data_IF_531587413988
#
_entry.id   IF_531587413988
#
_cell.length_a   1.000
_cell.length_b   1.000
_cell.length_c   1.000
_cell.angle_alpha   90.00
_cell.angle_beta   90.00
_cell.angle_gamma   90.00
#
_symmetry.space_group_name_H-M   'P 1'
#
loop_
_entity.id
_entity.type
_entity.pdbx_description
1 polymer ?
#
# COMPACT_ATOMS: atom_id res chain seq x y z
N UNK A 1 -12.74 -67.56 -9.22
CA UNK A 1 -12.75 -66.08 -8.27
C UNK A 1 -11.89 -65.25 -8.05
N UNK A 2 -12.20 -64.17 -8.79
CA UNK A 2 -11.07 -63.52 -8.71
C UNK A 2 -11.71 -62.36 -7.52
N UNK A 3 -11.26 -61.90 -5.80
CA UNK A 3 -11.20 -61.07 -5.75
C UNK A 3 -10.87 -59.53 -5.78
N UNK A 4 -11.72 -58.99 -5.59
CA UNK A 4 -11.73 -57.25 -6.00
C UNK A 4 -11.51 -56.64 -5.09
N UNK A 5 -9.73 -55.80 -4.48
CA UNK A 5 -9.98 -55.38 -3.08
C UNK A 5 -10.19 -53.67 -3.75
N UNK A 6 -11.47 -53.48 -3.05
CA UNK A 6 -11.75 -52.18 -3.36
C UNK A 6 -10.92 -51.36 -2.10
N UNK A 7 -10.14 -50.36 -2.79
CA UNK A 7 -9.07 -49.44 -2.11
C UNK A 7 -10.39 -48.23 -1.74
N UNK A 8 -10.51 -48.25 -0.22
CA UNK A 8 -11.12 -47.05 -0.14
C UNK A 8 -10.06 -45.59 -0.08
N UNK A 9 -10.02 -44.84 -1.17
CA UNK A 9 -8.78 -43.29 -0.68
C UNK A 9 -9.79 -42.01 0.02
N UNK A 10 -9.53 -42.56 1.61
CA UNK A 10 -10.29 -41.52 2.61
C UNK A 10 -9.24 -39.90 1.95
N UNK A 11 -9.66 -38.90 1.41
CA UNK A 11 -9.67 -38.19 1.21
C UNK A 11 -10.01 -37.30 2.12
N UNK A 12 -8.84 -37.19 3.10
CA UNK A 12 -8.86 -36.03 4.44
C UNK A 12 -8.64 -34.66 4.06
N UNK A 13 -10.07 -34.06 4.05
CA UNK A 13 -10.41 -32.45 3.79
C UNK A 13 -10.02 -32.15 4.79
N UNK A 14 -8.76 -31.29 4.64
CA UNK A 14 -8.15 -30.80 5.65
C UNK A 14 -9.06 -29.58 5.40
N UNK A 15 -10.13 -29.05 6.89
CA UNK A 15 -11.05 -28.08 6.88
C UNK A 15 -9.62 -27.07 7.93
N UNK A 16 -9.66 -26.63 6.99
CA UNK A 16 -8.32 -25.08 7.40
C UNK A 16 -9.93 -24.42 8.03
N UNK A 17 -10.01 -24.31 9.20
CA UNK A 17 -10.60 -23.30 9.54
C UNK A 17 -10.50 -21.99 9.66
N UNK A 18 -10.79 -20.95 8.59
CA UNK A 18 -10.31 -19.60 8.69
C UNK A 18 -11.11 -18.61 9.60
N UNK A 19 -9.83 -18.88 10.83
CA UNK A 19 -10.76 -17.79 11.39
C UNK A 19 -10.95 -16.80 11.37
N UNK A 20 -10.15 -15.89 10.60
CA UNK A 20 -10.21 -14.73 9.78
C UNK A 20 -11.77 -14.37 9.21
N UNK A 21 -12.16 -15.67 8.61
CA UNK A 21 -14.19 -15.13 8.07
C UNK A 21 -14.62 -15.23 9.03
N UNK A 22 -14.51 -16.05 9.88
CA UNK A 22 -14.91 -15.79 11.54
C UNK A 22 -15.38 -14.19 12.04
N UNK A 23 -14.43 -13.92 12.17
CA UNK A 23 -13.64 -12.10 12.32
C UNK A 23 -14.57 -11.15 11.84
N UNK A 24 -14.53 -11.61 10.17
CA UNK A 24 -15.03 -10.50 9.17
C UNK A 24 -16.99 -10.74 9.09
N UNK A 25 -16.98 -12.25 9.35
CA UNK A 25 -18.78 -12.04 9.93
C UNK A 25 -19.13 -11.60 11.27
N UNK A 26 -18.37 -11.60 12.26
CA UNK A 26 -18.60 -11.12 13.49
C UNK A 26 -18.66 -9.73 13.44
N UNK A 27 -18.18 -9.53 12.65
CA UNK A 27 -17.85 -7.38 11.93
C UNK A 27 -18.92 -7.22 12.18
N UNK A 28 -18.97 -7.37 10.45
CA UNK A 28 -20.30 -7.09 9.84
C UNK A 28 -21.87 -7.26 10.72
N UNK A 29 -22.01 -8.84 11.45
CA UNK A 29 -23.00 -8.41 12.60
C UNK A 29 -23.28 -7.49 13.05
N UNK A 30 -22.26 -7.29 14.19
CA UNK A 30 -22.33 -6.14 14.90
C UNK A 30 -22.43 -4.52 14.83
N UNK A 31 -22.01 -4.35 13.57
CA UNK A 31 -21.48 -3.20 13.45
C UNK A 31 -21.82 -2.72 11.96
N UNK A 32 -23.13 -2.99 11.52
CA UNK A 32 -23.93 -2.72 10.23
C UNK A 32 -23.49 -0.95 10.37
N UNK A 33 -23.57 -0.29 10.96
CA UNK A 33 -23.33 1.41 10.88
C UNK A 33 -22.15 1.73 10.39
N UNK A 34 -20.82 0.67 10.65
CA UNK A 34 -19.46 1.38 10.41
C UNK A 34 -19.31 0.66 8.97
N UNK A 35 -19.31 1.16 7.70
CA UNK A 35 -18.85 0.37 6.61
C UNK A 35 -18.17 1.79 6.14
N UNK A 36 -17.25 1.55 5.13
CA UNK A 36 -16.38 2.69 4.17
C UNK A 36 -17.18 3.29 3.21
N UNK A 37 -17.16 4.07 3.09
CA UNK A 37 -17.80 4.69 1.86
C UNK A 37 -16.81 5.77 0.82
N UNK A 38 -16.93 5.48 -0.45
CA UNK A 38 -15.81 6.47 -0.99
C UNK A 38 -16.76 7.15 -1.71
N UNK A 39 -16.23 8.74 -1.46
CA UNK A 39 -16.74 9.34 -2.41
C UNK A 39 -16.07 10.20 -3.51
N UNK A 40 -16.51 9.82 -4.49
CA UNK A 40 -16.13 9.90 -5.70
C UNK A 40 -15.95 11.53 -6.45
N UNK A 41 -15.25 12.32 -5.87
CA UNK A 41 -14.79 13.59 -5.90
C UNK A 41 -13.65 13.73 -7.67
N UNK A 42 -13.44 12.48 -8.36
CA UNK A 42 -13.08 12.72 -9.62
C UNK A 42 -13.98 12.82 -10.28
N UNK A 43 -15.29 12.11 -10.49
CA UNK A 43 -16.47 12.12 -11.28
C UNK A 43 -17.01 13.10 -11.14
N UNK A 44 -17.34 13.60 -9.59
CA UNK A 44 -18.08 15.45 -9.29
C UNK A 44 -17.31 16.18 -10.01
N UNK A 45 -16.00 16.13 -9.92
CA UNK A 45 -15.46 17.16 -10.20
C UNK A 45 -15.53 17.83 -11.87
N UNK A 46 -15.30 16.39 -12.43
CA UNK A 46 -14.95 16.26 -14.07
C UNK A 46 -16.81 16.17 -14.82
N UNK A 47 -17.66 16.59 -13.85
CA UNK A 47 -19.19 16.07 -14.50
C UNK A 47 -19.82 17.48 -14.61
N UNK A 48 -19.03 18.15 -14.65
CA UNK A 48 -20.02 20.29 -15.10
C UNK A 48 -19.95 19.93 -16.60
N UNK A 49 -20.96 20.66 -17.26
CA UNK A 49 -20.71 21.47 -18.78
C UNK A 49 -20.15 22.70 -18.37
N UNK A 50 -19.21 22.88 -19.63
CA UNK A 50 -18.09 24.12 -19.14
C UNK A 50 -18.85 25.33 -19.02
N UNK A 51 -19.84 25.36 -19.54
CA UNK A 51 -20.99 26.61 -19.65
C UNK A 51 -21.52 26.67 -18.05
N UNK A 52 -21.36 25.54 -17.10
CA UNK A 52 -21.92 26.35 -15.68
C UNK A 52 -21.17 25.75 -14.67
N UNK A 53 -19.25 25.53 -15.09
CA UNK A 53 -18.40 25.23 -14.43
C UNK A 53 -17.97 25.51 -13.18
N UNK A 54 -18.08 26.77 -13.25
CA UNK A 54 -17.68 28.10 -12.26
C UNK A 54 -18.99 27.69 -11.08
N UNK A 55 -20.16 27.58 -11.31
CA UNK A 55 -21.19 27.68 -10.65
C UNK A 55 -21.17 26.41 -9.87
N UNK A 56 -20.65 25.26 -10.31
CA UNK A 56 -20.74 23.82 -10.37
C UNK A 56 -19.62 23.34 -9.19
N UNK A 57 -18.16 23.93 -9.64
CA UNK A 57 -16.84 24.31 -8.57
C UNK A 57 -17.40 24.98 -6.93
N UNK A 58 -18.46 25.79 -7.06
CA UNK A 58 -19.09 26.48 -5.89
C UNK A 58 -19.75 25.24 -5.50
N UNK A 59 -20.50 25.14 -5.59
CA UNK A 59 -21.46 23.68 -5.05
C UNK A 59 -20.62 22.80 -4.80
N UNK A 60 -19.63 22.26 -5.46
CA UNK A 60 -18.42 20.85 -5.13
C UNK A 60 -17.82 21.64 -3.59
N UNK A 61 -17.43 22.74 -3.46
CA UNK A 61 -16.62 23.35 -2.34
C UNK A 61 -17.62 23.00 -1.00
N UNK A 62 -18.68 23.05 -0.83
CA UNK A 62 -19.78 22.93 0.14
C UNK A 62 -20.41 21.31 0.20
N UNK A 63 -19.79 20.29 -0.83
CA UNK A 63 -19.97 19.16 -0.53
C UNK A 63 -18.78 18.45 0.05
N UNK A 64 -17.73 18.93 -0.81
CA UNK A 64 -16.48 18.86 -0.71
C UNK A 64 -15.33 19.24 -0.08
N UNK A 65 -15.74 20.17 0.92
CA UNK A 65 -15.26 21.47 1.22
C UNK A 65 -13.40 20.55 2.04
N UNK A 66 -12.86 19.32 1.93
CA UNK A 66 -11.00 18.82 2.27
C UNK A 66 -10.73 18.51 0.65
N UNK A 67 -11.34 18.49 -0.14
CA UNK A 67 -10.94 18.33 -1.43
C UNK A 67 -10.50 19.68 -2.01
N UNK A 68 -10.76 20.58 -1.67
CA UNK A 68 -10.07 22.33 -2.13
C UNK A 68 -8.92 22.82 -1.12
N UNK A 69 -7.89 23.14 -1.90
CA UNK A 69 -6.78 23.92 -0.91
C UNK A 69 -7.01 25.20 -0.63
N UNK A 70 -7.89 25.59 -1.34
CA UNK A 70 -8.22 27.48 -0.65
C UNK A 70 -10.08 27.64 -1.26
N UNK A 71 -10.02 29.05 -0.48
CA UNK A 71 -11.56 29.32 -0.88
C UNK A 71 -11.29 29.79 -2.12
N UNK A 72 -13.00 29.34 -2.98
CA UNK A 72 -13.21 29.44 -4.12
C UNK A 72 -13.41 31.35 -4.44
N UNK A 73 -13.35 32.37 -3.34
CA UNK A 73 -13.45 33.42 -3.63
C UNK A 73 -11.96 33.70 -3.75
N UNK A 74 -10.68 33.27 -4.00
CA UNK A 74 -9.95 33.26 -5.20
C UNK A 74 -10.03 32.91 -6.16
N UNK A 75 -9.93 34.35 -6.97
CA UNK A 75 -9.81 33.95 -8.39
C UNK A 75 -8.94 33.36 -9.07
N UNK A 76 -7.42 33.53 -8.56
CA UNK A 76 -6.11 32.69 -9.14
C UNK A 76 -6.42 31.42 -8.81
N UNK A 77 -6.90 30.83 -7.60
CA UNK A 77 -6.94 29.18 -7.61
C UNK A 77 -8.51 28.61 -7.94
N UNK A 78 -9.57 29.60 -8.56
CA UNK A 78 -10.83 29.24 -9.23
C UNK A 78 -10.32 28.89 -10.85
N UNK A 79 -9.82 30.10 -11.17
CA UNK A 79 -9.06 29.90 -12.39
C UNK A 79 -8.37 29.01 -13.26
N UNK A 80 -7.24 28.39 -12.18
CA UNK A 80 -6.70 27.27 -12.16
C UNK A 80 -7.41 25.87 -12.16
N UNK A 81 -8.48 25.82 -11.07
CA UNK A 81 -9.24 24.64 -11.30
C UNK A 81 -10.18 24.45 -12.83
N UNK A 82 -10.98 25.93 -12.78
CA UNK A 82 -11.48 25.96 -14.47
C UNK A 82 -11.00 25.62 -15.48
N UNK A 83 -9.53 25.86 -15.64
CA UNK A 83 -8.67 25.37 -16.78
C UNK A 83 -8.12 24.14 -16.60
N UNK A 84 -7.61 23.50 -15.38
CA UNK A 84 -7.55 21.90 -15.02
C UNK A 84 -9.04 20.98 -15.84
N UNK A 85 -9.88 21.39 -15.13
CA UNK A 85 -10.51 20.55 -15.70
C UNK A 85 -11.78 20.74 -16.90
N UNK A 86 -11.49 22.17 -17.75
CA UNK A 86 -11.66 22.04 -18.76
C UNK A 86 -10.01 21.83 -19.87
N UNK A 87 -9.22 21.00 -19.68
CA UNK A 87 -8.11 20.60 -20.56
C UNK A 87 -8.81 19.57 -20.92
N UNK A 88 -8.41 19.55 -22.68
CA UNK A 88 -8.66 18.31 -23.23
C UNK A 88 -7.89 17.10 -22.73
N UNK A 89 -6.71 17.28 -22.44
CA UNK A 89 -5.88 16.31 -21.76
C UNK A 89 -6.02 15.48 -20.46
N UNK A 90 -6.65 16.28 -19.96
CA UNK A 90 -7.33 16.22 -18.30
C UNK A 90 -8.75 15.30 -18.58
N UNK A 91 -8.98 15.77 -19.55
CA UNK A 91 -10.69 15.22 -19.83
C UNK A 91 -10.68 13.62 -19.90
N UNK A 92 -9.48 13.46 -20.75
CA UNK A 92 -8.76 12.25 -21.48
C UNK A 92 -8.32 11.28 -20.38
N UNK A 93 -7.64 11.80 -19.63
CA UNK A 93 -7.07 11.23 -18.77
C UNK A 93 -7.93 10.66 -17.41
N UNK A 94 -9.45 11.67 -17.08
CA UNK A 94 -10.41 11.18 -16.40
C UNK A 94 -11.26 10.13 -16.80
N UNK A 95 -11.62 10.32 -18.44
CA UNK A 95 -12.11 8.96 -18.90
C UNK A 95 -11.81 7.74 -19.15
N UNK A 96 -10.48 7.25 -18.57
CA UNK A 96 -9.31 6.36 -18.68
C UNK A 96 -9.52 5.76 -17.37
N UNK A 97 -9.56 6.55 -16.56
CA UNK A 97 -9.61 6.40 -14.82
C UNK A 97 -10.91 5.89 -14.53
N UNK A 98 -12.03 6.84 -15.64
CA UNK A 98 -13.34 6.09 -14.71
C UNK A 98 -13.27 4.62 -15.62
N UNK A 99 -13.31 4.76 -16.68
CA UNK A 99 -13.40 3.30 -17.09
C UNK A 99 -12.37 2.26 -16.28
N UNK A 100 -11.25 2.77 -16.00
CA UNK A 100 -10.49 1.73 -14.74
C UNK A 100 -10.95 1.40 -13.58
N UNK A 101 -11.91 2.47 -12.94
CA UNK A 101 -12.48 2.48 -11.93
C UNK A 101 -13.90 2.65 -11.83
N UNK A 102 -14.37 2.39 -12.76
CA UNK A 102 -16.15 2.13 -12.83
C UNK A 102 -16.90 1.51 -11.46
N UNK A 103 -16.06 0.66 -10.97
CA UNK A 103 -16.82 0.04 -10.01
C UNK A 103 -15.35 -0.51 -8.66
N UNK A 104 -15.43 0.61 -7.78
CA UNK A 104 -14.49 0.71 -6.44
C UNK A 104 -14.83 -0.49 -4.92
N UNK A 105 -16.52 -1.12 -5.48
CA UNK A 105 -16.80 -1.59 -4.58
C UNK A 105 -16.05 -2.86 -3.47
N UNK A 106 -15.04 -3.35 -4.26
CA UNK A 106 -14.31 -4.42 -3.70
C UNK A 106 -13.34 -3.18 -2.97
N UNK A 107 -12.45 -2.37 -3.14
CA UNK A 107 -11.91 -1.68 -2.03
C UNK A 107 -12.57 -1.57 -0.87
N UNK A 108 -13.88 -0.68 -0.63
CA UNK A 108 -14.90 -0.76 0.57
C UNK A 108 -14.79 -1.93 1.53
N UNK A 109 -14.91 -3.09 0.47
CA UNK A 109 -15.19 -4.36 0.99
C UNK A 109 -13.86 -5.10 1.99
N UNK A 110 -12.63 -4.83 0.88
CA UNK A 110 -11.61 -4.48 1.77
C UNK A 110 -11.00 -4.08 2.71
N UNK A 111 -10.92 -3.20 2.73
CA UNK A 111 -10.47 -2.16 3.74
C UNK A 111 -11.44 -2.39 4.61
N UNK A 112 -13.10 -2.30 4.66
CA UNK A 112 -14.03 -2.66 5.95
C UNK A 112 -13.14 -4.36 6.28
N UNK A 113 -13.11 -4.98 5.86
CA UNK A 113 -12.33 -6.23 6.42
C UNK A 113 -11.05 -6.34 6.81
N UNK A 114 -10.12 -5.50 6.50
CA UNK A 114 -8.64 -5.09 7.17
C UNK A 114 -8.93 -4.23 8.44
N UNK A 115 -9.57 -3.36 8.59
CA UNK A 115 -10.32 -2.79 9.65
C UNK A 115 -10.95 -3.13 10.93
N UNK A 116 -11.69 -4.40 10.17
CA UNK A 116 -12.31 -5.48 11.53
C UNK A 116 -11.15 -6.33 11.99
N UNK A 117 -10.42 -6.59 11.21
CA UNK A 117 -9.15 -7.42 11.38
C UNK A 117 -8.29 -6.28 12.72
N UNK A 118 -8.18 -5.30 12.50
CA UNK A 118 -7.50 -4.12 13.03
C UNK A 118 -8.19 -4.25 14.22
N UNK A 119 -9.08 -3.94 14.40
CA UNK A 119 -9.99 -3.43 15.68
C UNK A 119 -9.99 -4.83 16.43
N UNK A 120 -9.73 -5.93 16.22
CA UNK A 120 -9.14 -7.27 17.13
C UNK A 120 -7.87 -6.82 18.02
N UNK A 121 -7.04 -6.30 17.21
CA UNK A 121 -5.98 -5.45 18.10
C UNK A 121 -5.81 -4.51 18.65
N UNK A 122 -6.76 -3.50 18.16
CA UNK A 122 -6.62 -1.89 18.79
C UNK A 122 -8.07 -1.64 18.67
N UNK A 123 -9.33 -2.43 19.78
CA UNK A 123 -10.32 -1.74 19.63
C UNK A 123 -11.15 -0.71 19.70
N UNK A 124 -10.09 0.49 20.00
CA UNK A 124 -10.60 1.90 19.66
C UNK A 124 -10.37 2.60 18.49
N UNK A 125 -9.63 2.02 17.81
CA UNK A 125 -9.35 2.08 16.23
C UNK A 125 -10.57 2.55 15.53
N UNK A 126 -10.75 3.74 15.15
CA UNK A 126 -11.64 4.71 14.38
C UNK A 126 -11.57 3.94 12.56
N UNK A 127 -12.93 3.80 12.20
CA UNK A 127 -13.05 3.78 10.75
C UNK A 127 -12.84 4.90 9.86
N UNK A 128 -12.33 5.10 9.22
CA UNK A 128 -12.64 6.36 8.07
C UNK A 128 -13.55 6.17 7.55
N UNK A 129 -14.75 7.47 7.70
CA UNK A 129 -16.16 7.10 7.14
C UNK A 129 -16.17 7.62 5.86
N UNK A 130 -15.18 8.52 5.21
CA UNK A 130 -15.34 9.02 3.71
C UNK A 130 -13.80 8.65 3.49
N UNK A 131 -13.50 8.16 2.29
CA UNK A 131 -12.02 8.06 1.23
C UNK A 131 -12.91 8.70 0.02
N UNK A 132 -12.19 10.10 -0.02
CA UNK A 132 -12.48 10.86 -1.39
C UNK A 132 -11.75 9.78 -2.39
N UNK A 133 -12.07 10.16 -3.62
CA UNK A 133 -11.16 10.02 -5.11
C UNK A 133 -10.67 11.44 -5.78
N UNK A 134 -9.69 11.19 -6.48
CA UNK A 134 -9.83 12.08 -7.11
C UNK A 134 -8.16 12.05 -8.43
N UNK A 135 -8.18 13.03 -8.77
CA UNK A 135 -7.04 13.04 -9.98
C UNK A 135 -5.77 13.82 -9.66
N UNK A 136 -4.85 13.76 -9.66
CA UNK A 136 -3.84 14.33 -8.90
C UNK A 136 -3.26 15.73 -10.38
N UNK A 137 -3.28 15.32 -11.88
CA UNK A 137 -3.35 15.12 -12.98
C UNK A 137 -1.40 15.50 -13.24
N UNK A 138 -1.02 16.54 -13.99
CA UNK A 138 -0.19 16.78 -14.06
C UNK A 138 1.74 17.09 -13.29
N UNK A 139 1.70 16.17 -12.31
CA UNK A 139 2.93 16.48 -11.54
C UNK A 139 4.07 15.46 -11.44
N UNK A 140 5.03 16.45 -11.04
CA UNK A 140 6.18 15.31 -10.75
C UNK A 140 5.99 14.18 -10.20
N UNK A 141 6.91 12.88 -11.12
CA UNK A 141 6.59 11.76 -10.29
C UNK A 141 7.14 11.37 -9.16
N UNK A 142 7.87 12.40 -8.84
CA UNK A 142 8.23 11.64 -7.19
C UNK A 142 7.08 12.15 -6.18
N UNK A 143 6.72 13.62 -6.54
CA UNK A 143 5.43 14.24 -5.93
C UNK A 143 4.52 13.38 -6.61
N UNK A 144 3.64 12.98 -7.53
CA UNK A 144 2.78 11.88 -7.97
C UNK A 144 2.90 10.77 -6.80
N UNK A 145 4.09 10.06 -6.83
CA UNK A 145 4.22 8.54 -6.14
C UNK A 145 3.79 8.76 -4.55
N UNK A 146 4.48 9.51 -4.14
CA UNK A 146 4.69 10.21 -2.51
C UNK A 146 2.75 10.26 -2.14
N UNK A 147 2.53 10.90 -3.20
CA UNK A 147 0.66 11.78 -3.06
C UNK A 147 -0.26 11.22 -3.14
N UNK A 148 0.28 9.73 -3.87
CA UNK A 148 -1.02 8.51 -4.28
C UNK A 148 -2.39 8.27 -3.16
N UNK A 149 -1.57 7.99 -1.94
CA UNK A 149 -2.74 7.84 -0.65
C UNK A 149 -2.57 9.51 0.16
N UNK A 150 -3.35 10.43 0.21
CA UNK A 150 -3.30 11.61 1.25
C UNK A 150 -3.85 11.07 2.51
N UNK A 151 -3.32 11.59 3.54
CA UNK A 151 -3.86 11.89 4.70
C UNK A 151 -3.89 12.80 5.44
N UNK A 152 -5.01 13.77 5.44
CA UNK A 152 -4.83 14.35 6.82
C UNK A 152 -5.04 13.91 7.97
N UNK A 153 -4.26 15.00 8.92
CA UNK A 153 -3.90 14.60 10.30
C UNK A 153 -5.06 15.02 11.02
N UNK A 154 -6.62 15.05 10.37
CA UNK A 154 -7.62 14.95 10.86
C UNK A 154 -8.74 14.54 10.96
N UNK A 155 -8.95 14.35 9.62
CA UNK A 155 -10.60 13.83 9.05
C UNK A 155 -10.81 13.00 7.88
N UNK A 156 -10.27 13.33 7.02
CA UNK A 156 -10.34 12.84 6.02
C UNK A 156 -9.15 11.95 5.04
N UNK A 157 -9.47 11.05 3.83
CA UNK A 157 -7.76 10.72 3.24
C UNK A 157 -8.91 10.21 1.86
N UNK A 158 -7.74 10.31 0.62
CA UNK A 158 -7.69 10.88 -0.12
C UNK A 158 -6.91 9.82 -1.15
N UNK A 159 -7.18 9.05 -2.26
CA UNK A 159 -6.71 8.39 -3.10
C UNK A 159 -6.47 9.25 -4.21
N UNK A 160 -5.58 9.36 -5.29
CA UNK A 160 -5.19 9.55 -6.01
C UNK A 160 -5.07 8.42 -7.60
N UNK A 161 -6.33 8.43 -8.28
CA UNK A 161 -6.62 7.31 -8.72
C UNK A 161 -5.60 7.17 -10.50
N UNK A 162 -5.48 8.22 -11.17
CA UNK A 162 -4.91 8.38 -11.99
C UNK A 162 -3.28 7.62 -11.86
N UNK A 163 -2.55 7.97 -10.74
CA UNK A 163 -1.72 7.45 -10.49
C UNK A 163 -1.67 5.63 -10.17
N UNK A 164 -2.89 5.05 -10.25
CA UNK A 164 -2.90 3.80 -9.62
C UNK A 164 -4.02 3.30 -11.21
N UNK A 165 -3.95 4.00 -12.57
CA UNK A 165 -4.18 3.87 -13.66
C UNK A 165 -2.70 4.22 -14.86
N UNK A 166 -1.84 4.05 -14.24
CA UNK A 166 -0.35 4.43 -15.15
C UNK A 166 -0.29 3.70 -16.14
N UNK A 167 -0.39 2.43 -15.87
CA UNK A 167 -0.62 1.64 -16.66
C UNK A 167 -1.75 1.36 -18.03
N UNK A 168 -2.58 2.31 -18.07
CA UNK A 168 -3.39 2.45 -18.59
C UNK A 168 -3.33 4.17 -19.63
N UNK A 169 -2.32 4.77 -18.82
CA UNK A 169 -2.12 6.09 -18.92
C UNK A 169 -0.60 6.38 -20.09
N UNK A 170 -0.35 5.28 -19.67
CA UNK A 170 1.67 5.04 -20.36
C UNK A 170 1.85 5.84 -21.92
N UNK A 171 0.84 6.32 -23.08
CA UNK A 171 1.15 7.24 -23.51
C UNK A 171 0.62 8.12 -23.71
N UNK A 172 0.23 8.62 -22.40
CA UNK A 172 -0.82 10.04 -22.03
C UNK A 172 0.10 10.88 -21.78
N UNK A 173 0.13 12.41 -22.27
CA UNK A 173 1.15 12.98 -22.09
C UNK A 173 1.66 13.65 -21.27
N UNK A 174 0.44 14.08 -20.25
CA UNK A 174 0.60 13.96 -18.68
C UNK A 174 1.90 13.19 -17.94
N UNK A 175 1.70 11.86 -18.63
CA UNK A 175 2.34 10.84 -17.30
C UNK A 175 3.47 10.26 -17.56
N UNK A 176 3.77 10.65 -19.52
CA UNK A 176 5.17 9.86 -19.78
C UNK A 176 5.96 10.16 -19.19
N UNK A 177 6.22 11.23 -18.33
CA UNK A 177 7.40 11.18 -17.48
C UNK A 177 7.52 10.32 -16.18
N UNK A 178 6.45 9.18 -15.62
CA UNK A 178 6.79 8.57 -15.13
C UNK A 178 7.57 7.11 -15.54
N UNK A 179 8.76 7.03 -14.44
CA UNK A 179 9.06 6.11 -14.88
C UNK A 179 8.43 4.29 -14.95
N UNK A 180 9.07 3.35 -15.92
CA UNK A 180 8.44 2.25 -16.09
C UNK A 180 8.64 1.08 -14.37
N UNK A 181 9.70 1.82 -14.13
CA UNK A 181 9.73 0.69 -12.98
C UNK A 181 9.08 1.36 -11.56
N UNK A 182 8.54 2.15 -12.11
CA UNK A 182 7.29 3.10 -10.97
C UNK A 182 6.01 2.04 -11.33
N UNK A 183 5.55 2.12 -12.80
CA UNK A 183 4.32 2.22 -13.25
C UNK A 183 4.04 0.30 -12.96
N UNK A 184 5.09 -0.51 -12.95
CA UNK A 184 5.64 -1.62 -12.74
C UNK A 184 4.27 -2.13 -11.40
N UNK A 185 4.49 -1.14 -10.00
CA UNK A 185 4.08 -1.58 -8.67
C UNK A 185 3.26 -0.73 -8.28
N UNK A 186 2.27 0.43 -9.71
CA UNK A 186 1.03 0.55 -9.28
C UNK A 186 -0.10 -0.07 -10.26
N UNK A 187 -1.07 -0.12 -9.37
CA UNK A 187 -2.22 -0.49 -10.49
C UNK A 187 -3.65 -0.78 -9.48
N UNK A 188 -4.71 -1.25 -9.60
CA UNK A 188 -5.93 -1.92 -8.71
C UNK A 188 -5.88 -2.45 -7.67
N UNK A 189 -4.56 -3.27 -7.23
CA UNK A 189 -4.45 -4.61 -6.50
C UNK A 189 -3.45 -3.44 -5.44
N UNK A 190 -2.77 -2.68 -5.72
CA UNK A 190 -1.76 -1.75 -4.73
C UNK A 190 -2.88 -1.27 -4.16
N UNK A 191 -3.77 -0.49 -4.33
CA UNK A 191 -4.69 0.43 -3.16
C UNK A 191 -4.76 0.08 -2.07
N UNK A 192 -5.48 -0.73 -1.62
CA UNK A 192 -5.99 -1.38 -0.49
C UNK A 192 -4.49 -1.57 0.73
N UNK A 193 -3.40 -2.61 -0.09
CA UNK A 193 -2.16 -2.24 0.35
C UNK A 193 -1.20 -0.89 1.08
N UNK A 194 -1.35 0.17 -0.03
CA UNK A 194 -0.91 1.52 0.17
C UNK A 194 -1.74 2.08 0.90
N UNK A 195 -3.31 2.20 1.22
CA UNK A 195 -3.70 2.73 2.44
C UNK A 195 -3.43 2.19 3.75
N UNK A 196 -4.01 0.73 4.03
CA UNK A 196 -3.35 0.17 5.24
C UNK A 196 -2.23 0.56 5.51
N UNK A 197 -1.03 0.72 4.73
CA UNK A 197 0.20 1.11 5.23
C UNK A 197 0.50 2.62 5.39
N UNK A 198 -0.19 3.73 4.97
CA UNK A 198 -0.08 4.94 5.17
C UNK A 198 -1.19 5.12 6.63
N UNK A 199 -2.48 4.39 6.81
CA UNK A 199 -3.31 4.51 7.78
C UNK A 199 -2.35 4.32 8.94
N UNK A 200 -1.50 3.05 9.33
CA UNK A 200 -0.58 2.35 10.17
C UNK A 200 0.39 3.59 10.57
N UNK A 201 0.97 4.02 9.42
CA UNK A 201 1.71 4.67 9.78
C UNK A 201 1.29 6.32 10.22
N UNK A 202 0.05 6.73 10.79
CA UNK A 202 -0.29 7.63 10.39
C UNK A 202 -0.71 7.84 12.00
N UNK A 203 0.14 8.17 13.16
CA UNK A 203 0.12 8.36 14.86
C UNK A 203 -1.11 9.25 15.15
N UNK A 204 -1.68 9.68 14.18
CA UNK A 204 -2.69 10.07 14.66
C UNK A 204 -4.31 9.64 15.28
N UNK A 205 -4.73 8.27 14.31
CA UNK A 205 -5.38 7.57 13.94
C UNK A 205 -5.08 6.21 15.46
N UNK A 206 -3.57 6.13 14.87
CA UNK A 206 -3.33 4.65 15.75
C UNK A 206 -2.37 5.11 16.66
N UNK A 207 -2.11 5.23 18.20
CA UNK A 207 -0.92 5.28 19.06
C UNK A 207 -0.30 3.75 18.89
N UNK A 208 0.00 3.09 17.41
CA UNK A 208 0.79 2.23 17.40
C UNK A 208 2.21 2.58 17.38
N UNK A 209 3.46 1.82 17.55
CA UNK A 209 4.56 2.25 18.39
C UNK A 209 5.30 2.07 16.65
N UNK A 210 5.23 2.33 15.35
CA UNK A 210 5.92 2.25 14.64
C UNK A 210 7.15 3.23 14.43
N UNK A 211 8.68 3.11 14.90
CA UNK A 211 9.12 3.50 15.18
C UNK A 211 9.65 4.27 14.27
N UNK A 212 9.52 5.85 14.24
CA UNK A 212 10.22 6.50 13.02
C UNK A 212 11.86 6.62 13.14
N UNK A 213 12.70 6.00 12.22
CA UNK A 213 13.95 6.12 12.03
C UNK A 213 14.05 7.47 12.03
N UNK A 214 15.36 7.69 12.76
CA UNK A 214 16.28 9.02 12.40
C UNK A 214 17.03 8.77 11.45
N UNK A 215 17.79 10.10 11.19
CA UNK A 215 19.28 10.14 10.40
C UNK A 215 20.00 8.81 10.45
N UNK A 216 20.22 8.56 12.01
CA UNK A 216 21.35 7.47 11.93
C UNK A 216 21.11 6.05 12.10
N UNK A 217 19.74 5.66 11.94
CA UNK A 217 19.50 4.57 11.68
C UNK A 217 20.10 3.58 10.60
N UNK A 218 20.38 2.18 11.63
CA UNK A 218 21.12 1.33 10.15
C UNK A 218 19.94 0.75 9.07
N UNK A 219 20.80 0.33 8.38
CA UNK A 219 20.09 -0.74 7.31
C UNK A 219 19.43 -1.47 7.73
N UNK A 220 19.91 -2.30 8.87
CA UNK A 220 19.02 -3.46 9.78
C UNK A 220 17.58 -2.84 10.43
N UNK A 221 17.98 -1.82 11.12
CA UNK A 221 16.83 -0.85 11.69
C UNK A 221 16.13 -0.64 10.09
N UNK A 222 16.22 -0.04 9.43
CA UNK A 222 15.52 0.34 8.39
C UNK A 222 14.23 -1.00 7.75
N UNK A 223 14.78 -1.85 7.09
CA UNK A 223 14.50 -3.11 6.32
C UNK A 223 13.36 -3.88 7.65
N UNK A 224 13.82 -4.03 9.15
CA UNK A 224 13.08 -4.58 10.39
C UNK A 224 11.91 -4.04 10.40
N UNK A 225 11.85 -2.30 10.44
CA UNK A 225 10.95 -1.64 10.68
C UNK A 225 9.88 -1.57 9.33
N UNK A 226 10.02 -1.63 8.33
CA UNK A 226 9.25 -2.00 7.14
C UNK A 226 8.94 -3.19 7.08
N UNK A 227 9.42 -3.86 7.53
CA UNK A 227 9.25 -5.77 7.10
C UNK A 227 8.13 -5.86 8.63
N UNK A 228 8.53 -5.36 9.81
CA UNK A 228 7.03 -5.32 10.70
C UNK A 228 5.56 -4.75 10.04
N UNK A 229 6.10 -4.08 9.32
CA UNK A 229 4.61 -2.51 8.72
C UNK A 229 4.54 -3.62 7.45
N UNK A 230 5.11 -4.28 6.60
CA UNK A 230 4.65 -4.94 6.07
C UNK A 230 4.07 -6.10 6.41
N UNK A 231 4.85 -6.72 6.83
CA UNK A 231 4.14 -8.08 7.67
C UNK A 231 2.23 -7.52 8.07
N UNK A 232 2.30 -6.71 9.19
CA UNK A 232 1.18 -6.44 9.97
C UNK A 232 0.02 -6.08 8.57
N UNK A 233 0.22 -5.30 7.14
CA UNK A 233 -0.30 -4.94 6.31
C UNK A 233 -0.87 -6.41 5.76
N UNK A 234 0.06 -7.36 5.68
CA UNK A 234 -0.09 -8.61 5.24
C UNK A 234 -1.80 -9.32 6.10
N UNK A 235 -1.44 -9.28 7.15
CA UNK A 235 -2.07 -10.01 8.22
C UNK A 235 -3.37 -9.53 8.29
N UNK A 236 -3.62 -8.00 8.13
CA UNK A 236 -5.00 -7.25 7.82
C UNK A 236 -5.82 -7.27 6.51
N UNK A 237 -4.83 -8.14 5.55
CA UNK A 237 -5.13 -7.96 3.78
C UNK A 237 -4.54 -9.69 3.51
N UNK A 238 -5.08 -10.52 4.44
CA UNK A 238 -4.22 -11.87 3.58
C UNK A 238 -4.59 -12.61 2.72
N UNK A 239 -5.68 -12.22 1.68
CA UNK A 239 -6.19 -12.57 0.55
C UNK A 239 -5.25 -11.46 -0.39
N UNK A 240 -4.37 -10.66 -0.47
CA UNK A 240 -3.36 -9.88 -1.06
C UNK A 240 -2.33 -10.51 -1.05
N UNK A 241 -1.74 -10.90 -2.54
CA UNK A 241 -0.56 -11.57 -2.71
C UNK A 241 0.61 -10.76 -1.93
N UNK A 242 1.94 -11.44 -1.75
CA UNK A 242 3.36 -10.76 -0.93
C UNK A 242 3.47 -9.91 -1.96
N UNK A 243 3.77 -9.95 -3.21
CA UNK A 243 4.62 -8.64 -3.99
C UNK A 243 3.64 -8.03 -4.06
N UNK A 244 2.47 -7.99 -4.09
CA UNK A 244 1.34 -6.75 -4.06
C UNK A 244 1.47 -6.22 -2.45
N UNK A 245 1.37 -6.43 -1.60
CA UNK A 245 1.85 -6.26 -0.28
C UNK A 245 3.47 -5.10 0.28
N UNK A 246 4.09 -5.91 -0.38
CA UNK A 246 5.39 -5.49 -0.33
C UNK A 246 5.68 -4.33 -2.17
N UNK A 247 4.91 -4.38 -2.71
CA UNK A 247 4.69 -2.87 -4.06
C UNK A 247 5.88 -3.48 -4.72
N UNK A 248 6.05 -4.97 -5.54
CA UNK A 248 6.94 -5.43 -6.16
C UNK A 248 5.73 -5.85 -7.46
N UNK A 249 6.03 -6.15 -8.50
CA UNK A 249 5.58 -7.11 -9.89
C UNK A 249 5.76 -8.50 -9.55
N UNK A 250 4.82 -8.85 -9.76
CA UNK A 250 5.36 -10.64 -9.92
C UNK A 250 6.71 -10.81 -10.38
N UNK A 251 7.15 -10.63 -11.82
CA UNK A 251 8.38 -10.24 -12.00
C UNK A 251 9.97 -10.25 -11.18
N UNK A 252 9.30 -9.01 -10.70
CA UNK A 252 10.55 -8.20 -9.32
C UNK A 252 10.11 -9.13 -8.46
N UNK A 253 9.11 -9.36 -7.91
CA UNK A 253 8.63 -10.64 -6.91
C UNK A 253 9.84 -12.05 -6.85
N UNK A 254 9.31 -12.46 -8.07
CA UNK A 254 10.19 -13.86 -8.25
C UNK A 254 11.66 -13.75 -8.65
N UNK A 255 12.51 -12.44 -8.77
CA UNK A 255 13.60 -12.10 -8.94
C UNK A 255 14.19 -12.36 -7.44
N UNK A 256 13.32 -11.50 -6.57
CA UNK A 256 13.51 -11.78 -5.45
C UNK A 256 13.82 -13.25 -4.51
N UNK A 257 12.42 -13.91 -4.56
CA UNK A 257 12.48 -14.72 -4.31
C UNK A 257 13.99 -16.15 -4.72
N UNK A 258 14.35 -15.65 -6.13
CA UNK A 258 15.40 -16.73 -6.76
C UNK A 258 16.82 -16.64 -5.92
N UNK A 259 16.81 -14.74 -6.01
CA UNK A 259 18.48 -13.95 -5.62
C UNK A 259 18.19 -14.15 -3.83
N UNK A 260 17.03 -14.43 -3.12
CA UNK A 260 17.50 -14.18 -1.60
C UNK A 260 18.64 -14.39 -0.70
N UNK A 261 19.27 -15.61 -1.18
CA UNK A 261 20.48 -15.73 -1.28
C UNK A 261 21.38 -14.89 -1.37
N UNK A 262 21.66 -14.16 -2.72
CA UNK A 262 22.83 -13.39 -3.26
C UNK A 262 22.61 -12.01 -2.30
N UNK A 263 21.18 -11.87 -2.37
CA UNK A 263 20.78 -10.32 -1.95
C UNK A 263 21.33 -10.22 -0.42
N UNK A 264 21.52 -11.23 0.78
CA UNK A 264 21.33 -11.70 1.96
C UNK A 264 22.98 -11.72 2.05
N UNK A 265 23.83 -12.73 1.11
CA UNK A 265 25.00 -12.44 1.42
C UNK A 265 25.97 -11.28 0.82
N UNK A 266 25.17 -10.24 -0.35
CA UNK A 266 25.63 -9.15 -0.58
C UNK A 266 25.50 -8.34 0.79
N UNK A 267 25.11 -8.26 1.25
CA UNK A 267 24.66 -7.28 2.44
C UNK A 267 25.58 -7.52 3.52
N UNK A 268 25.90 -8.68 3.60
CA UNK A 268 26.69 -9.17 4.76
C UNK A 268 28.22 -8.82 4.39
N UNK A 269 28.81 -9.36 3.49
CA UNK A 269 29.71 -9.35 2.62
C UNK A 269 30.10 -8.02 2.37
N UNK A 270 29.38 -7.07 2.34
CA UNK A 270 29.47 -5.45 2.21
C UNK A 270 29.60 -4.35 3.47
N UNK A 271 29.39 -5.23 4.53
CA UNK A 271 28.87 -5.17 5.68
C UNK A 271 28.30 -3.86 6.50
N UNK A 272 26.99 -3.66 5.21
CA UNK A 272 26.22 -2.69 5.17
C UNK A 272 25.17 -3.00 6.25
N UNK A 273 24.55 -4.40 6.62
CA UNK A 273 23.54 -4.27 7.95
C UNK A 273 23.62 -3.44 9.16
N UNK A 274 24.65 -3.45 9.70
CA UNK A 274 24.98 -2.26 10.63
C UNK A 274 25.48 -0.98 10.60
N UNK A 275 25.68 -0.40 8.89
CA UNK A 275 26.55 0.67 9.08
C UNK A 275 24.63 1.68 9.26
N UNK A 276 25.16 2.92 9.79
CA UNK A 276 24.73 3.94 9.90
C UNK A 276 24.75 5.26 9.17
N UNK A 277 25.63 5.02 8.01
CA UNK A 277 25.97 5.81 6.83
C UNK A 277 24.90 5.36 5.92
N UNK A 278 23.59 6.21 5.82
CA UNK A 278 22.78 6.35 4.91
C UNK A 278 22.85 6.11 3.30
N UNK A 279 24.12 6.84 3.25
CA UNK A 279 24.50 7.22 1.89
C UNK A 279 24.98 5.59 1.11
N UNK A 280 25.51 5.02 1.74
CA UNK A 280 26.31 3.61 1.62
C UNK A 280 24.99 2.75 1.28
N UNK A 281 23.95 2.52 1.94
CA UNK A 281 22.78 1.73 1.72
C UNK A 281 21.34 1.84 1.12
N UNK A 282 21.05 3.30 0.83
CA UNK A 282 20.07 4.48 1.05
C UNK A 282 19.78 3.24 -0.95
N UNK A 283 20.60 3.02 -1.72
CA UNK A 283 20.28 2.11 -2.71
C UNK A 283 19.74 0.68 -2.89
N UNK A 284 19.31 0.25 -1.20
CA UNK A 284 19.36 -1.17 -1.21
C UNK A 284 17.62 -0.84 -0.85
N UNK A 285 17.40 0.61 -0.32
CA UNK A 285 15.81 0.50 -0.06
C UNK A 285 14.89 1.95 -0.46
N UNK A 286 15.46 2.57 -1.42
CA UNK A 286 15.40 3.79 -2.08
C UNK A 286 14.59 2.78 -3.43
N UNK A 287 13.27 3.67 -3.87
CA UNK A 287 12.72 3.53 -5.40
C UNK A 287 14.11 3.42 -6.04
N UNK A 288 13.80 3.50 -6.95
CA UNK A 288 14.51 2.81 -8.35
C UNK A 288 14.31 1.80 -9.37
N UNK A 289 15.07 2.28 -10.57
CA UNK A 289 15.08 0.98 -11.68
C UNK A 289 15.74 -0.44 -10.88
N UNK A 290 16.87 -0.43 -10.08
CA UNK A 290 17.30 -1.22 -9.60
C UNK A 290 18.17 -1.23 -8.20
N UNK A 291 18.50 -2.67 -7.73
CA UNK A 291 18.99 -1.81 -6.03
C UNK A 291 20.58 -1.90 -6.43
N UNK A 292 21.38 -0.86 -5.86
CA UNK A 292 22.79 -0.60 -5.96
C UNK A 292 23.60 -1.42 -5.54
N UNK A 293 24.26 -2.30 -6.76
CA UNK A 293 25.48 -3.13 -6.56
C UNK A 293 25.04 -4.48 -6.74
N UNK A 294 23.13 -4.49 -7.05
CA UNK A 294 23.01 -6.06 -7.83
C UNK A 294 21.95 -5.66 -8.88
N UNK A 295 22.97 -5.83 -9.84
CA UNK A 295 22.68 -5.75 -10.98
C UNK A 295 21.70 -6.79 -11.72
N UNK A 296 20.53 -5.98 -12.35
CA UNK A 296 19.10 -6.63 -12.71
C UNK A 296 18.09 -7.11 -11.68
N UNK A 297 18.28 -6.41 -10.19
CA UNK A 297 18.02 -6.60 -9.27
C UNK A 297 16.33 -5.43 -9.49
N UNK A 298 15.33 -5.97 -8.81
CA UNK A 298 14.45 -4.60 -8.34
C UNK A 298 14.60 -3.70 -7.76
N UNK A 299 14.43 -1.96 -7.15
CA UNK A 299 14.95 -1.78 -6.47
C UNK A 299 14.01 -2.28 -4.73
N UNK A 300 15.00 -1.60 -3.93
CA UNK A 300 14.49 -1.66 -3.02
C UNK A 300 14.75 -3.52 -1.82
N UNK A 301 15.58 -4.08 -2.13
CA UNK A 301 15.54 -5.53 -1.79
C UNK A 301 15.83 -5.29 -0.51
N UNK A 302 16.38 -4.59 0.28
CA UNK A 302 16.40 -4.44 1.66
C UNK A 302 14.97 -5.04 2.05
N UNK A 303 13.86 -4.32 1.82
CA UNK A 303 12.75 -4.34 2.30
C UNK A 303 12.34 -5.31 2.36
N UNK A 304 12.62 -6.42 0.76
CA UNK A 304 12.10 -7.75 1.09
C UNK A 304 12.73 -8.75 1.90
N UNK A 305 14.23 -8.42 2.61
CA UNK A 305 14.70 -9.38 3.39
C UNK A 305 14.39 -8.97 4.46
N UNK A 306 13.76 -7.60 4.55
CA UNK A 306 13.81 -7.26 6.20
C UNK A 306 11.63 -7.94 6.61
N UNK A 307 11.25 -8.40 5.22
CA UNK A 307 9.53 -8.71 5.85
C UNK A 307 10.28 -10.77 5.64
N UNK A 308 11.19 -10.97 5.16
CA UNK A 308 11.54 -12.43 5.42
C UNK A 308 12.03 -12.27 6.88
N UNK A 309 13.49 -12.02 7.01
CA UNK A 309 13.52 -11.72 8.21
C UNK A 309 12.01 -11.34 9.81
N UNK A 310 11.46 -10.63 9.28
CA UNK A 310 10.24 -10.80 10.39
C UNK A 310 9.07 -12.11 10.12
N UNK A 311 9.16 -12.31 9.05
CA UNK A 311 7.87 -13.42 8.59
C UNK A 311 8.91 -14.62 9.52
N UNK A 312 9.99 -14.92 9.17
CA UNK A 312 10.31 -16.24 10.08
C UNK A 312 10.68 -15.86 11.57
N UNK A 313 10.94 -14.90 12.01
CA UNK A 313 10.98 -14.59 13.25
C UNK A 313 9.68 -14.83 13.71
N UNK A 314 8.42 -14.49 12.98
CA UNK A 314 6.88 -14.76 13.84
C UNK A 314 6.76 -16.17 13.66
N UNK A 315 6.83 -17.25 12.98
CA UNK A 315 7.18 -18.26 12.68
C UNK A 315 7.95 -19.18 13.82
N UNK A 316 8.75 -18.71 14.12
CA UNK A 316 9.68 -19.22 15.10
C UNK A 316 9.21 -19.02 16.92
N UNK A 317 8.53 -17.97 16.65
CA UNK A 317 8.13 -17.19 18.27
C UNK A 317 7.28 -17.24 18.27
N UNK A 318 5.97 -17.11 17.68
CA UNK A 318 4.11 -17.49 17.72
C UNK A 318 4.32 -16.63 18.68
N UNK A 319 4.46 -15.41 18.52
CA UNK A 319 3.93 -13.60 19.23
C UNK A 319 2.57 -13.07 18.67
N UNK A 320 2.55 -12.32 19.40
CA UNK A 320 0.84 -11.32 18.68
C UNK A 320 1.82 -10.22 17.83
N UNK A 321 0.92 -9.62 16.99
CA UNK A 321 0.92 -8.62 16.01
C UNK A 321 1.71 -7.41 17.34
N UNK A 322 1.04 -7.64 17.99
CA UNK A 322 0.79 -5.93 18.59
C UNK A 322 2.38 -6.48 19.94
N UNK A 323 2.90 -7.33 20.05
CA UNK A 323 4.31 -7.67 20.61
C UNK A 323 5.35 -7.27 19.84
N UNK A 324 5.00 -7.83 18.34
CA UNK A 324 6.17 -7.53 17.52
C UNK A 324 6.18 -6.06 17.14
N UNK A 325 5.19 -4.92 17.42
CA UNK A 325 5.41 -4.08 16.52
C UNK A 325 6.48 -3.45 17.92
N UNK A 326 6.04 -4.12 19.28
CA UNK A 326 6.59 -3.07 20.27
C UNK A 326 8.15 -3.75 20.75
N UNK A 327 8.74 -4.82 20.13
CA UNK A 327 10.06 -5.14 20.11
C UNK A 327 10.76 -4.10 19.24
N UNK A 328 11.58 -2.96 20.43
CA UNK A 328 12.42 -1.53 19.65
C UNK A 328 13.75 -1.91 19.62
N UNK A 329 14.23 -3.15 20.09
CA UNK A 329 15.40 -3.71 19.36
C UNK A 329 15.33 -4.86 18.28
N UNK A 330 15.82 -3.99 17.30
CA UNK A 330 15.67 -5.14 15.94
C UNK A 330 16.75 -6.00 16.08
N UNK A 331 18.01 -5.87 16.40
CA UNK A 331 18.81 -6.99 16.32
C UNK A 331 18.39 -8.01 17.13
N UNK A 332 17.25 -8.28 17.87
CA UNK A 332 16.84 -9.34 18.72
C UNK A 332 15.86 -10.35 17.60
N UNK A 333 14.55 -9.22 16.48
CA UNK A 333 14.61 -10.00 15.96
C UNK A 333 15.41 -10.90 14.99
N UNK A 334 16.22 -10.04 14.46
CA UNK A 334 16.99 -10.86 13.58
C UNK A 334 17.76 -11.87 14.21
N UNK A 335 18.08 -12.06 15.08
CA UNK A 335 19.13 -13.19 16.01
C UNK A 335 18.22 -14.44 15.96
N UNK A 336 16.88 -13.86 16.96
CA UNK A 336 15.91 -15.48 17.18
C UNK A 336 14.79 -15.44 15.95
N UNK A 337 15.11 -15.19 14.38
CA UNK A 337 14.49 -15.28 13.50
C UNK A 337 15.21 -16.22 12.98
N UNK A 338 16.27 -16.91 13.68
CA UNK A 338 17.58 -17.68 13.11
C UNK A 338 17.35 -17.64 11.77
N UNK A 339 17.28 -16.78 11.01
CA UNK A 339 17.05 -16.46 9.49
C UNK A 339 18.80 -16.70 8.50
N UNK A 340 18.82 -17.49 7.94
CA UNK A 340 19.75 -18.04 6.86
C UNK A 340 18.97 -18.56 5.65
N UNK A 341 19.19 -17.47 4.79
CA UNK A 341 18.38 -17.90 3.42
C UNK A 341 19.59 -18.94 2.42
N UNK A 342 18.74 -20.23 2.24
CA UNK A 342 19.63 -21.33 1.40
C UNK A 342 19.81 -20.49 -0.13
N UNK A 343 20.84 -20.85 -1.00
CA UNK A 343 21.01 -21.04 -2.14
C UNK A 343 20.09 -22.27 -3.05
N UNK A 344 18.82 -21.73 -3.45
CA UNK A 344 18.37 -22.69 -4.35
C UNK A 344 18.96 -23.08 -5.65
#
# INVERSE_FOLDING_TARGET
MKKIVIICFVCAVFFSCNRDDKAVKKFYNNNVEETISFKRFDRALFSAPKTTLETHLKDLQKEYPYMFQQPLTDTEYLNMLIQMVSDQQMQKAQNIVEKEFANIDYLATDLTSAFARLKEIYPNTSLPKNIYTFILGPADYSYGYANRVYMNDTIYFAIALDVYALNKLDNHPYYTQYPQYMKESLGKGFIAPDFMRMYLLNKTFLNIPFKSLGGNASLLDCIIEDGKLSYFVHKLLPNYALNTILSYSTQQWQWCEKNEANIWAYIIQSKLLYDNDRSKYLGLISIGPESRGLSGSPARVGYYIGYKIVEKYMEENKISLDSLIKINDNSIILQKSMYKPIKK
#
